data_IF_267620367920
#
_entry.id   IF_267620367920
#
_cell.length_a   1.000
_cell.length_b   1.000
_cell.length_c   1.000
_cell.angle_alpha   90.00
_cell.angle_beta   90.00
_cell.angle_gamma   90.00
#
_symmetry.space_group_name_H-M   'P 1'
#
loop_
_entity.id
_entity.type
_entity.pdbx_description
1 polymer ?
#
# COMPACT_ATOMS: atom_id res chain seq x y z
N UNK A 1 17.52 13.80 11.66
CA UNK A 1 17.08 13.59 10.29
C UNK A 1 17.10 13.65 8.93
N UNK A 2 17.28 13.00 7.75
CA UNK A 2 16.94 13.41 6.38
C UNK A 2 15.73 13.24 6.48
N UNK A 3 15.38 14.10 5.35
CA UNK A 3 13.85 13.83 4.72
C UNK A 3 13.40 12.32 4.47
N UNK A 4 12.60 12.43 5.30
CA UNK A 4 11.74 10.50 4.51
C UNK A 4 11.75 10.25 3.35
N UNK A 5 11.77 9.10 3.38
CA UNK A 5 11.20 8.08 1.83
C UNK A 5 10.10 7.46 2.13
N UNK A 6 9.74 7.64 0.83
CA UNK A 6 8.29 6.71 0.96
C UNK A 6 8.52 5.30 -0.46
N UNK A 7 8.17 4.25 0.14
CA UNK A 7 8.36 2.87 -0.61
C UNK A 7 6.54 2.37 -0.99
N UNK A 8 6.38 2.59 -2.57
CA UNK A 8 4.97 1.83 -2.79
C UNK A 8 5.66 0.30 -2.93
N UNK A 9 4.70 -0.65 -2.75
CA UNK A 9 4.60 -1.93 -2.63
C UNK A 9 3.85 -1.79 -4.04
N UNK A 10 3.60 -2.90 -4.74
CA UNK A 10 3.03 -3.17 -6.07
C UNK A 10 3.50 -4.31 -6.56
N UNK A 11 2.30 -4.78 -7.14
CA UNK A 11 2.90 -5.88 -8.09
C UNK A 11 2.25 -5.33 -9.88
N UNK A 12 3.19 -5.87 -10.64
CA UNK A 12 2.92 -5.46 -11.98
C UNK A 12 1.18 -5.43 -12.25
N UNK A 13 0.55 -4.65 -13.22
CA UNK A 13 -0.50 -5.10 -13.77
C UNK A 13 -0.69 -6.13 -14.51
N UNK A 14 -0.66 -6.97 -14.30
CA UNK A 14 -0.65 -8.05 -15.78
C UNK A 14 -1.57 -9.17 -15.10
N UNK A 15 -2.99 -9.08 -16.77
CA UNK A 15 -3.51 -9.79 -16.05
C UNK A 15 -3.76 -11.23 -15.80
N UNK A 16 -4.67 -12.13 -14.92
CA UNK A 16 -4.68 -12.90 -13.93
C UNK A 16 -3.63 -13.15 -13.13
N UNK A 17 -2.43 -12.21 -13.32
CA UNK A 17 -1.43 -12.15 -11.72
C UNK A 17 -1.57 -11.37 -10.74
N UNK A 18 -2.74 -9.87 -11.03
CA UNK A 18 -3.27 -8.99 -10.34
C UNK A 18 -4.56 -9.00 -9.93
N UNK A 19 -5.00 -8.93 -8.30
CA UNK A 19 -6.59 -8.50 -8.55
C UNK A 19 -7.39 -9.61 -9.03
N UNK A 20 -7.06 -11.21 -8.35
CA UNK A 20 -7.78 -12.30 -8.91
C UNK A 20 -8.90 -12.66 -8.08
N UNK A 21 -9.10 -11.86 -7.04
CA UNK A 21 -10.22 -11.80 -6.25
C UNK A 21 -11.65 -10.92 -7.24
N UNK A 22 -11.38 -10.44 -7.66
CA UNK A 22 -12.08 -9.84 -8.54
C UNK A 22 -12.58 -10.16 -9.35
N UNK A 23 -12.35 -11.63 -9.91
CA UNK A 23 -12.74 -12.19 -10.80
C UNK A 23 -13.25 -13.41 -10.38
N UNK A 24 -14.63 -13.68 -10.56
CA UNK A 24 -15.44 -12.73 -10.88
C UNK A 24 -15.95 -11.71 -10.26
N UNK A 25 -16.91 -10.31 -10.58
CA UNK A 25 -16.99 -10.31 -12.19
C UNK A 25 -15.96 -9.46 -12.92
N UNK A 26 -15.25 -9.11 -12.61
CA UNK A 26 -14.21 -8.67 -13.40
C UNK A 26 -13.73 -10.08 -14.02
N UNK A 27 -13.05 -9.60 -15.69
CA UNK A 27 -12.44 -10.73 -16.41
C UNK A 27 -11.16 -10.19 -16.27
N UNK A 28 -9.42 -11.15 -16.26
CA UNK A 28 -8.51 -10.71 -15.92
C UNK A 28 -8.00 -9.45 -16.22
N UNK A 29 -7.87 -9.32 -17.88
CA UNK A 29 -8.16 -7.74 -18.12
C UNK A 29 -8.67 -6.85 -17.62
N UNK A 30 -10.11 -6.81 -17.13
CA UNK A 30 -10.80 -5.78 -16.12
C UNK A 30 -9.85 -5.54 -15.31
N UNK A 31 -9.79 -7.16 -14.46
CA UNK A 31 -8.42 -6.89 -12.79
C UNK A 31 -7.32 -6.24 -13.08
N UNK A 32 -6.53 -6.19 -14.10
CA UNK A 32 -5.28 -5.29 -14.66
C UNK A 32 -5.78 -4.28 -14.91
N UNK A 33 -6.62 -3.66 -15.58
CA UNK A 33 -6.84 -2.25 -15.69
C UNK A 33 -7.06 -1.57 -14.10
N UNK A 34 -7.87 -2.35 -13.31
CA UNK A 34 -8.47 -1.71 -12.10
C UNK A 34 -7.02 -1.41 -11.17
N UNK A 35 -5.83 -2.40 -11.13
CA UNK A 35 -4.63 -2.49 -10.81
C UNK A 35 -4.08 -1.58 -11.12
N UNK A 36 -4.02 -1.28 -12.61
CA UNK A 36 -3.11 -0.39 -12.94
C UNK A 36 -3.23 1.12 -13.12
N UNK A 37 -4.99 1.37 -12.51
CA UNK A 37 -5.39 2.60 -12.10
C UNK A 37 -5.50 2.72 -10.92
N UNK A 38 -5.25 2.26 -10.17
CA UNK A 38 -5.10 2.07 -8.73
C UNK A 38 -3.75 2.37 -8.07
N UNK A 39 -3.03 1.86 -8.62
CA UNK A 39 -1.36 2.16 -8.74
C UNK A 39 -0.81 3.51 -8.92
N UNK A 40 -1.69 3.84 -10.46
CA UNK A 40 -1.34 5.41 -10.95
C UNK A 40 -1.89 6.47 -10.19
N UNK A 41 -2.80 6.47 -9.38
CA UNK A 41 -3.66 7.09 -8.53
C UNK A 41 -2.39 7.29 -6.83
N UNK A 42 -1.81 5.80 -6.76
CA UNK A 42 -1.32 6.08 -5.50
C UNK A 42 0.16 6.72 -5.93
N UNK A 43 0.85 6.39 -7.38
CA UNK A 43 2.17 6.77 -7.34
C UNK A 43 1.73 8.66 -7.33
N UNK A 44 0.49 9.37 -8.08
CA UNK A 44 0.40 10.50 -8.21
C UNK A 44 0.26 11.37 -6.50
N UNK A 45 -0.49 10.64 -5.72
CA UNK A 45 -0.60 10.88 -4.69
C UNK A 45 0.71 10.68 -3.85
N UNK A 46 1.77 9.42 -3.62
CA UNK A 46 2.84 10.03 -3.02
C UNK A 46 3.68 10.98 -4.04
N UNK A 47 3.73 11.30 -5.42
CA UNK A 47 4.46 12.40 -5.77
C UNK A 47 4.12 13.68 -5.26
N UNK A 48 3.11 14.12 -5.18
CA UNK A 48 2.37 15.05 -4.33
C UNK A 48 2.84 15.31 -3.07
N UNK A 49 3.67 14.34 -2.62
CA UNK A 49 4.13 14.33 -0.93
C UNK A 49 5.36 14.91 -0.68
N UNK A 50 5.79 15.90 0.41
CA UNK A 50 7.20 16.20 0.51
C UNK A 50 7.82 15.42 1.13
N UNK A 51 8.38 14.47 0.05
CA UNK A 51 9.21 13.22 0.77
C UNK A 51 10.74 13.18 -0.34
N UNK A 52 11.49 12.91 0.42
CA UNK A 52 13.47 12.76 0.42
C UNK A 52 13.13 12.13 -0.88
N UNK A 53 12.69 10.71 -1.08
CA UNK A 53 13.07 9.78 -2.03
C UNK A 53 12.17 8.88 -2.18
N UNK A 54 11.63 8.88 -3.50
CA UNK A 54 10.07 7.72 -3.98
C UNK A 54 10.51 6.22 -4.31
N UNK A 55 10.24 5.28 -3.68
CA UNK A 55 10.54 3.75 -4.17
C UNK A 55 9.30 3.21 -4.53
N UNK A 56 9.99 2.50 -5.95
CA UNK A 56 8.51 1.47 -6.50
C UNK A 56 9.05 0.43 -6.05
N UNK A 57 8.45 -0.56 -4.79
CA UNK A 57 9.31 -1.69 -5.22
C UNK A 57 7.83 -2.83 -5.49
N UNK A 58 8.75 -3.56 -6.78
CA UNK A 58 7.31 -4.08 -7.83
C UNK A 58 7.82 -5.37 -7.87
N UNK A 59 6.62 -6.32 -8.08
CA UNK A 59 6.43 -7.79 -8.64
C UNK A 59 6.52 -7.82 -9.34
N UNK A 60 7.33 -7.76 -10.63
CA UNK A 60 6.93 -7.77 -12.33
C UNK A 60 8.00 -6.69 -12.84
N UNK A 61 7.63 -6.39 -14.07
CA UNK A 61 8.15 -5.77 -15.31
C UNK A 61 7.55 -4.43 -14.76
N UNK A 62 7.63 -2.81 -14.45
CA UNK A 62 7.34 -1.68 -14.73
C UNK A 62 8.06 -0.54 -14.85
N UNK A 63 7.56 0.56 -16.27
CA UNK A 63 8.27 1.28 -16.58
C UNK A 63 8.59 2.17 -15.46
N UNK A 64 9.96 2.90 -15.27
CA UNK A 64 10.61 3.54 -13.96
C UNK A 64 9.68 4.72 -14.17
N UNK A 65 8.73 5.48 -13.32
CA UNK A 65 8.24 6.60 -12.64
C UNK A 65 8.88 7.71 -13.18
N UNK A 66 9.08 8.39 -13.42
CA UNK A 66 9.60 9.95 -13.32
C UNK A 66 10.19 10.65 -11.86
N UNK A 67 11.30 10.88 -11.57
CA UNK A 67 11.40 11.11 -10.42
C UNK A 67 11.41 10.42 -9.10
N UNK A 68 11.26 8.23 -9.65
CA UNK A 68 11.08 7.55 -8.61
C UNK A 68 12.38 6.63 -8.89
N UNK A 69 12.68 5.62 -8.14
CA UNK A 69 13.74 4.13 -8.34
C UNK A 69 12.82 3.26 -8.41
N UNK A 70 13.27 2.68 -8.77
CA UNK A 70 12.34 0.82 -9.48
C UNK A 70 13.11 0.25 -8.45
N UNK A 71 13.05 -0.70 -7.04
CA UNK A 71 13.81 -1.85 -6.54
C UNK A 71 12.35 -3.20 -6.77
N UNK A 72 12.99 -4.23 -7.63
CA UNK A 72 12.64 -5.52 -7.16
C UNK A 72 12.07 -5.98 -6.26
N UNK A 73 10.81 -6.57 -6.18
CA UNK A 73 10.89 -7.64 -5.03
C UNK A 73 11.54 -8.53 -4.78
N UNK A 74 11.84 -9.24 -3.80
CA UNK A 74 12.42 -10.20 -3.86
C UNK A 74 12.31 -10.89 -2.28
N UNK A 75 12.47 -12.11 -2.41
CA UNK A 75 11.76 -12.83 -0.81
C UNK A 75 10.54 -14.21 -1.66
N UNK A 76 10.49 -14.67 -0.86
CA UNK A 76 8.83 -15.72 -0.74
C UNK A 76 8.08 -15.29 -0.61
N UNK A 77 7.90 -15.18 0.97
CA UNK A 77 6.46 -15.01 1.55
C UNK A 77 6.38 -13.58 1.57
N UNK A 78 5.54 -13.11 1.56
CA UNK A 78 4.89 -11.37 2.02
C UNK A 78 5.46 -10.98 3.12
N UNK A 79 5.76 -11.42 4.22
CA UNK A 79 6.49 -10.76 5.41
C UNK A 79 7.91 -10.63 4.59
N UNK A 80 8.55 -11.51 4.32
CA UNK A 80 10.27 -11.59 3.64
C UNK A 80 10.34 -10.49 3.08
N UNK A 81 9.22 -10.45 1.46
CA UNK A 81 9.26 -9.44 0.64
C UNK A 81 9.17 -7.70 1.42
N UNK A 82 7.98 -7.94 2.53
CA UNK A 82 7.99 -6.55 3.03
C UNK A 82 9.60 -5.89 3.79
N UNK A 83 10.40 -7.06 4.84
CA UNK A 83 11.45 -6.95 5.38
C UNK A 83 12.31 -6.53 4.23
N UNK A 84 12.56 -7.25 3.52
CA UNK A 84 13.63 -7.45 2.14
C UNK A 84 13.26 -5.63 1.52
N UNK A 85 12.07 -4.82 1.71
CA UNK A 85 12.13 -4.05 1.06
C UNK A 85 12.22 -2.49 1.89
N UNK A 86 12.67 -2.73 2.82
CA UNK A 86 12.73 -1.96 3.43
C UNK A 86 14.25 -1.62 3.93
N UNK A 87 15.25 -3.38 3.78
CA UNK A 87 16.33 -3.58 4.18
C UNK A 87 17.32 -2.92 3.12
N UNK A 88 16.13 -3.28 1.44
CA UNK A 88 17.41 -3.20 0.34
C UNK A 88 17.32 -1.65 -0.57
N UNK A 89 16.29 -0.62 0.42
CA UNK A 89 15.93 1.29 0.21
C UNK A 89 16.68 1.50 1.09
N UNK A 90 17.41 1.27 2.31
CA UNK A 90 17.44 1.50 3.72
C UNK A 90 18.99 2.71 2.84
N UNK A 91 18.15 3.74 3.32
CA UNK A 91 19.26 5.10 3.34
C UNK A 91 19.66 5.70 5.05
N UNK A 92 20.86 5.85 5.52
CA UNK A 92 21.21 6.46 6.52
C UNK A 92 20.38 7.22 7.30
N UNK A 93 19.73 7.30 8.29
CA UNK A 93 19.28 8.68 9.24
C UNK A 93 17.77 8.89 8.47
N UNK A 94 17.59 7.93 7.70
CA UNK A 94 16.08 8.05 7.13
C UNK A 94 14.81 7.03 7.28
N UNK A 95 13.90 7.97 7.81
CA UNK A 95 12.75 7.43 8.05
C UNK A 95 12.18 6.65 7.03
N UNK A 96 11.30 5.49 6.79
CA UNK A 96 10.66 5.10 6.02
C UNK A 96 9.59 4.47 6.33
N UNK A 97 8.42 5.09 5.27
CA UNK A 97 7.18 4.97 4.95
C UNK A 97 6.93 3.96 3.77
N UNK A 98 6.01 2.53 4.18
CA UNK A 98 5.50 1.12 3.43
C UNK A 98 4.48 1.76 3.10
N UNK A 99 3.87 1.78 1.77
CA UNK A 99 2.28 1.43 1.77
C UNK A 99 2.08 0.73 0.69
N UNK A 100 0.96 0.38 0.63
CA UNK A 100 0.50 -0.66 -0.39
C UNK A 100 -0.07 0.19 -1.64
N UNK A 101 -0.61 -0.95 -2.63
CA UNK A 101 -1.11 -0.30 -3.82
C UNK A 101 -2.60 -0.02 -4.11
N UNK A 102 -3.06 -0.94 -3.03
CA UNK A 102 -4.31 -1.30 -2.87
C UNK A 102 -5.63 -0.27 -2.12
N UNK A 103 -5.19 0.72 -1.66
CA UNK A 103 -5.88 2.18 -1.33
C UNK A 103 -5.99 3.07 -1.92
N UNK A 104 -5.99 3.54 -3.02
CA UNK A 104 -6.42 4.91 -3.93
C UNK A 104 -7.14 5.50 -3.51
N UNK A 105 -8.23 5.63 -2.61
CA UNK A 105 -8.45 6.76 -1.72
C UNK A 105 -7.66 7.46 -0.94
N UNK A 106 -6.79 6.84 -0.76
CA UNK A 106 -5.59 7.63 0.02
C UNK A 106 -5.25 9.29 -0.54
N UNK A 107 -5.48 9.47 -1.68
CA UNK A 107 -5.71 10.87 -2.69
C UNK A 107 -6.75 11.52 -2.03
N UNK A 108 -7.32 11.27 -1.31
CA UNK A 108 -8.48 11.89 -0.68
C UNK A 108 -8.18 12.42 0.84
N UNK A 109 -7.73 12.20 1.48
CA UNK A 109 -7.00 12.19 3.24
C UNK A 109 -5.43 12.37 3.13
N UNK A 110 -5.21 13.42 4.35
CA UNK A 110 -3.95 13.51 4.47
C UNK A 110 -2.76 12.80 5.44
N UNK A 111 -3.38 11.39 4.95
CA UNK A 111 -3.18 10.45 5.96
C UNK A 111 -1.28 9.97 5.54
N UNK A 112 -1.16 10.55 4.75
CA UNK A 112 0.68 10.20 4.16
C UNK A 112 1.07 11.28 4.39
N UNK A 113 0.72 12.04 4.92
CA UNK A 113 1.88 13.68 5.36
C UNK A 113 1.59 13.14 6.72
N UNK A 114 0.42 13.17 7.52
CA UNK A 114 0.31 13.00 9.04
C UNK A 114 1.27 11.63 9.06
N UNK A 115 1.37 10.67 8.33
CA UNK A 115 2.60 9.26 8.75
C UNK A 115 3.81 9.82 8.67
N UNK A 116 4.41 10.94 7.97
CA UNK A 116 5.73 11.52 7.83
C UNK A 116 6.01 12.19 8.65
N UNK A 117 5.22 13.51 9.31
CA UNK A 117 5.25 14.16 10.51
C UNK A 117 5.19 13.44 11.78
N UNK A 118 4.42 12.79 11.87
CA UNK A 118 4.46 11.80 13.61
C UNK A 118 5.82 10.55 13.57
N UNK A 119 6.31 10.44 12.41
CA UNK A 119 7.78 10.01 12.62
C UNK A 119 8.65 11.00 12.96
N UNK A 120 8.96 12.10 13.23
CA UNK A 120 9.21 12.95 14.15
C UNK A 120 9.53 12.82 15.49
N UNK A 121 8.28 12.39 15.68
CA UNK A 121 8.04 12.35 17.59
C UNK A 121 8.15 10.96 17.90
N UNK A 122 7.57 9.86 17.14
CA UNK A 122 7.13 8.26 17.50
C UNK A 122 8.13 7.77 16.42
N UNK A 123 8.52 6.46 16.77
CA UNK A 123 9.56 5.21 16.52
C UNK A 123 8.56 4.88 15.13
N UNK A 124 7.28 4.40 15.37
CA UNK A 124 6.70 3.54 14.31
C UNK A 124 5.44 4.63 13.72
N UNK A 125 4.46 4.04 13.03
CA UNK A 125 3.21 4.38 12.42
C UNK A 125 2.53 2.86 11.55
N UNK A 126 1.33 3.26 12.16
CA UNK A 126 0.74 1.74 11.17
C UNK A 126 -0.88 2.22 11.05
N UNK A 127 -0.93 2.02 9.82
CA UNK A 127 -2.09 2.49 9.42
C UNK A 127 -3.05 1.17 9.12
N UNK A 128 -3.90 0.56 10.36
CA UNK A 128 -4.56 -0.38 9.90
C UNK A 128 -5.44 -0.54 8.65
N UNK A 129 -5.57 -1.78 7.86
CA UNK A 129 -6.71 -2.01 6.65
C UNK A 129 -7.50 -2.88 7.63
N UNK A 130 -9.08 -2.96 6.93
CA UNK A 130 -10.32 -3.28 7.24
C UNK A 130 -10.36 -5.03 7.68
N UNK A 131 -9.89 -5.16 6.15
CA UNK A 131 -9.44 -6.44 6.10
C UNK A 131 -8.57 -7.05 7.35
N UNK A 132 -8.24 -6.32 8.58
CA UNK A 132 -6.78 -6.85 9.16
C UNK A 132 -5.59 -6.96 9.05
N UNK A 133 -4.99 -6.46 8.01
CA UNK A 133 -3.59 -6.09 7.43
C UNK A 133 -3.57 -4.84 7.80
N UNK A 134 -2.58 -4.07 7.30
CA UNK A 134 -2.28 -2.55 7.21
C UNK A 134 -1.87 -2.16 6.02
N UNK A 135 -2.53 -0.90 6.04
CA UNK A 135 -1.92 -0.04 4.52
C UNK A 135 -1.04 0.93 4.49
N UNK A 136 -0.59 0.91 5.35
CA UNK A 136 1.06 1.32 5.66
C UNK A 136 1.58 1.04 6.77
N UNK A 137 3.02 1.03 7.17
CA UNK A 137 4.24 1.44 8.20
C UNK A 137 5.05 1.70 7.77
N UNK A 138 5.29 2.75 8.49
CA UNK A 138 6.24 3.89 8.94
C UNK A 138 7.30 3.44 9.91
N UNK A 139 8.83 3.41 9.86
CA UNK A 139 9.42 2.89 10.83
C UNK A 139 10.30 4.48 10.84
N UNK A 140 10.82 4.86 12.24
CA UNK A 140 12.00 5.71 12.18
C UNK A 140 13.42 5.02 11.88
N UNK A 141 13.86 4.06 12.04
CA UNK A 141 14.71 2.94 12.03
C UNK A 141 14.24 1.81 10.66
N UNK A 142 14.30 1.72 9.63
CA UNK A 142 13.80 0.51 8.92
C UNK A 142 14.53 -0.95 9.48
N UNK A 143 15.25 -0.71 9.95
CA UNK A 143 15.67 -2.18 10.91
C UNK A 143 14.77 -3.13 11.19
N UNK A 144 13.58 -2.32 12.17
CA UNK A 144 13.06 -2.71 12.87
C UNK A 144 11.80 -3.64 11.95
N UNK A 145 11.84 -3.65 10.54
CA UNK A 145 11.36 -4.18 9.57
C UNK A 145 11.21 -5.76 9.79
N UNK A 146 12.29 -6.06 10.08
CA UNK A 146 13.07 -7.53 10.14
C UNK A 146 11.64 -8.27 11.03
N UNK A 147 10.98 -7.52 12.12
CA UNK A 147 9.40 -8.62 12.67
C UNK A 147 9.01 -9.45 11.86
N UNK A 148 8.88 -8.14 10.64
CA UNK A 148 7.61 -9.17 9.54
C UNK A 148 7.99 -10.43 8.81
N UNK A 149 9.46 -10.57 9.09
CA UNK A 149 9.71 -12.05 8.53
C UNK A 149 8.70 -13.04 9.41
N UNK A 150 8.20 -12.62 11.14
CA UNK A 150 7.98 -14.06 11.71
C UNK A 150 6.55 -13.85 11.87
N UNK A 151 5.61 -12.69 11.34
CA UNK A 151 4.10 -12.48 11.20
C UNK A 151 3.26 -13.16 9.96
N UNK A 152 2.78 -14.04 10.34
CA UNK A 152 1.54 -14.18 9.18
C UNK A 152 0.94 -13.39 8.73
N UNK A 153 0.94 -13.38 7.44
CA UNK A 153 0.67 -12.40 6.44
C UNK A 153 -0.84 -12.69 5.66
N UNK A 154 -1.75 -11.75 5.30
CA UNK A 154 -2.96 -12.36 4.78
C UNK A 154 -4.05 -12.78 5.72
N UNK A 155 -3.63 -12.42 6.81
CA UNK A 155 -4.56 -12.67 7.61
C UNK A 155 -5.27 -11.71 8.48
N UNK A 156 -6.77 -11.82 9.20
CA UNK A 156 -7.37 -11.35 9.87
C UNK A 156 -6.61 -10.53 10.83
N UNK A 157 -5.23 -10.74 11.41
CA UNK A 157 -4.96 -10.58 12.91
C UNK A 157 -3.51 -10.09 11.98
N UNK A 158 -2.90 -9.68 11.15
CA UNK A 158 -1.75 -9.33 10.41
C UNK A 158 -1.24 -8.16 11.28
N UNK A 159 -2.12 -7.05 10.94
CA UNK A 159 -1.89 -5.84 11.45
C UNK A 159 -1.76 -5.87 13.47
N UNK A 160 -2.28 -6.56 13.80
CA UNK A 160 -2.63 -6.80 15.34
C UNK A 160 -1.33 -7.19 15.78
N UNK A 161 -0.85 -8.66 15.18
CA UNK A 161 0.30 -9.27 15.37
C UNK A 161 1.76 -8.13 14.66
N UNK A 162 1.56 -7.39 13.59
CA UNK A 162 2.66 -6.61 13.52
C UNK A 162 2.26 -5.09 14.35
N UNK A 163 1.86 -4.51 15.02
CA UNK A 163 1.55 -3.50 16.07
C UNK A 163 2.42 -4.18 17.76
N UNK A 164 1.89 -5.53 17.84
CA UNK A 164 2.24 -6.45 19.33
C UNK A 164 3.86 -6.76 18.87
N UNK A 165 4.48 -7.33 17.78
CA UNK A 165 6.11 -7.55 17.75
C UNK A 165 6.69 -6.03 17.85
N UNK A 166 6.32 -4.84 17.25
CA UNK A 166 7.02 -3.79 17.02
C UNK A 166 7.01 -2.79 18.65
N UNK A 167 5.48 -3.29 19.43
CA UNK A 167 5.69 -2.94 20.87
C UNK A 167 6.88 -3.76 21.44
N UNK A 168 7.03 -4.86 21.55
CA UNK A 168 7.50 -5.99 22.52
C UNK A 168 8.68 -5.66 21.99
N UNK A 169 9.38 -4.65 20.69
CA UNK A 169 10.85 -4.12 20.77
C UNK A 169 11.15 -3.17 21.18
N UNK A 170 9.74 -2.50 22.18
CA UNK A 170 10.13 -0.79 22.45
C UNK A 170 9.70 0.28 22.04
N UNK A 171 9.33 -0.11 20.79
CA UNK A 171 8.76 1.03 20.14
C UNK A 171 7.44 1.75 20.31
N UNK A 172 7.97 2.75 20.24
CA UNK A 172 6.46 4.32 20.47
C UNK A 172 5.79 4.01 19.31
N UNK A 173 4.56 3.72 19.35
CA UNK A 173 3.71 3.77 17.48
C UNK A 173 2.33 4.25 18.05
N UNK A 174 2.23 5.45 16.83
CA UNK A 174 1.23 5.87 16.86
C UNK A 174 0.41 4.93 15.73
N UNK A 175 -1.09 4.93 15.96
CA UNK A 175 -2.03 4.26 14.85
C UNK A 175 -2.50 5.54 14.51
N UNK A 176 -2.75 5.10 12.78
CA UNK A 176 -3.21 5.88 11.54
C UNK A 176 -4.53 5.47 11.44
N UNK A 177 -5.50 5.90 11.30
CA UNK A 177 -6.98 6.36 10.97
C UNK A 177 -6.57 4.76 10.03
N UNK A 178 -7.88 4.24 9.88
CA UNK A 178 -7.97 2.71 8.98
C UNK A 178 -8.47 3.37 7.54
N UNK A 179 -8.23 1.98 6.63
CA UNK A 179 -8.40 2.46 4.64
C UNK A 179 -8.96 0.82 4.76
N UNK A 180 -10.18 0.89 3.62
CA UNK A 180 -10.18 -0.17 3.24
C UNK A 180 -9.32 -0.34 2.05
N UNK A 181 -8.98 -1.58 1.86
CA UNK A 181 -8.21 -2.10 0.81
C UNK A 181 -9.09 -2.58 -0.13
N UNK A 182 -8.53 -2.77 -1.76
CA UNK A 182 -9.61 -3.36 -2.78
C UNK A 182 -9.04 -4.69 -2.99
N UNK A 183 -9.88 -5.32 -2.51
CA UNK A 183 -9.90 -7.07 -2.31
C UNK A 183 -11.20 -7.88 -3.53
N UNK A 184 -12.29 -7.26 -3.18
CA UNK A 184 -13.29 -7.80 -4.09
C UNK A 184 -14.20 -6.62 -4.98
N UNK A 185 -15.28 -7.07 -5.39
CA UNK A 185 -15.69 -6.78 -6.11
C UNK A 185 -16.79 -5.00 -5.39
N UNK A 186 -17.31 -5.99 -4.30
CA UNK A 186 -17.90 -4.68 -2.88
C UNK A 186 -16.72 -3.72 -2.74
N UNK A 187 -15.50 -4.02 -2.31
CA UNK A 187 -14.59 -3.08 -2.01
C UNK A 187 -13.94 -2.20 -2.89
N UNK A 188 -13.87 -2.53 -4.48
CA UNK A 188 -13.75 -1.71 -5.46
C UNK A 188 -14.90 -0.61 -5.63
N UNK A 189 -15.99 -1.07 -5.35
CA UNK A 189 -17.27 0.29 -5.31
C UNK A 189 -17.37 0.88 -4.07
N UNK A 190 -16.90 0.50 -3.22
CA UNK A 190 -17.19 1.02 -1.84
C UNK A 190 -15.61 2.37 -1.89
N UNK A 191 -14.97 1.71 -2.20
CA UNK A 191 -13.15 2.46 -2.45
C UNK A 191 -13.08 3.69 -3.31
N UNK A 192 -13.93 3.20 -4.70
CA UNK A 192 -14.04 4.34 -5.47
C UNK A 192 -15.12 5.20 -5.43
N UNK A 193 -16.05 5.10 -4.36
CA UNK A 193 -16.65 6.40 -3.63
C UNK A 193 -15.92 6.74 -2.90
N UNK A 194 -14.97 6.71 -2.31
CA UNK A 194 -14.42 7.74 -1.59
C UNK A 194 -13.22 8.52 -1.73
N UNK A 195 -12.75 7.78 -3.23
CA UNK A 195 -11.50 8.78 -4.54
C UNK A 195 -12.18 9.99 -4.65
N UNK A 196 -11.41 10.63 -4.87
CA UNK A 196 -11.40 11.77 -5.45
C UNK A 196 -12.40 12.15 -6.27
N UNK A 197 -12.80 13.32 -7.08
CA UNK A 197 -13.93 13.04 -8.28
C UNK A 197 -12.43 13.14 -9.39
N UNK A 198 -13.23 12.28 -10.83
CA UNK A 198 -12.21 12.35 -11.33
C UNK A 198 -10.62 11.21 -11.19
N UNK A 199 -10.72 10.64 -10.00
CA UNK A 199 -9.78 9.47 -10.19
C UNK A 199 -9.18 8.57 -11.20
N UNK A 200 -8.40 8.36 -12.11
CA UNK A 200 -8.31 6.73 -12.19
C UNK A 200 -8.83 5.64 -11.87
N UNK A 201 -9.08 5.11 -10.70
CA UNK A 201 -9.70 4.26 -9.73
C UNK A 201 -11.16 3.95 -10.44
N UNK A 202 -11.43 5.11 -9.55
CA UNK A 202 -12.76 5.47 -9.36
C UNK A 202 -13.51 5.73 -11.21
N UNK A 203 -12.70 5.77 -12.16
CA UNK A 203 -13.32 5.67 -14.03
C UNK A 203 -13.27 4.42 -13.74
N UNK A 204 -11.74 4.11 -13.71
CA UNK A 204 -11.82 2.33 -13.68
C UNK A 204 -12.50 1.43 -13.83
N UNK A 205 -13.63 1.62 -12.37
CA UNK A 205 -14.62 1.14 -11.60
C UNK A 205 -16.04 1.13 -12.45
N UNK A 206 -16.05 2.56 -12.96
CA UNK A 206 -17.13 2.79 -13.09
C UNK A 206 -17.58 2.13 -14.76
N UNK A 207 -16.11 1.84 -15.65
CA UNK A 207 -16.26 1.39 -16.59
C UNK A 207 -15.95 0.20 -16.87
N UNK A 208 -15.11 -0.46 -15.96
CA UNK A 208 -14.99 -1.52 -16.30
C UNK A 208 -15.60 -2.96 -14.81
N UNK A 209 -16.49 -2.12 -14.09
CA UNK A 209 -17.67 -3.27 -13.58
C UNK A 209 -18.69 -3.11 -13.50
N UNK A 210 -19.66 -3.85 -13.42
CA UNK A 210 -20.96 -3.78 -13.47
C UNK A 210 -21.88 -3.37 -12.07
N UNK A 211 -22.70 -2.40 -11.89
CA UNK A 211 -22.97 -1.08 -11.02
C UNK A 211 -23.60 -2.31 -10.04
N UNK A 212 -23.07 -1.95 -8.67
CA UNK A 212 -23.66 -2.60 -7.90
C UNK A 212 -24.96 -3.47 -7.49
N UNK A 213 -26.08 -2.99 -8.18
CA UNK A 213 -27.74 -3.19 -8.17
C UNK A 213 -27.87 -4.08 -9.48
N UNK A 214 -26.80 -4.87 -10.30
CA UNK A 214 -27.41 -5.68 -11.42
C UNK A 214 -26.78 -6.94 -10.73
N UNK A 215 -26.31 -7.49 -9.77
CA UNK A 215 -26.02 -8.33 -9.19
C UNK A 215 -26.90 -8.99 -8.05
N UNK A 216 -28.21 -8.45 -7.91
CA UNK A 216 -29.17 -8.98 -7.24
C UNK A 216 -30.26 -9.90 -8.16
N UNK A 217 -30.22 -10.56 -8.89
CA UNK A 217 -30.75 -10.90 -10.08
C UNK A 217 -30.66 -12.31 -10.64
#
# INVERSE_FOLDING_TARGET
MNAPQILVMAKAPVAGRVKTRLCPPCTPGQAARLAAAALADTLDTVAAVAAGARVLVVDGDYPTPPGWTVCPQRGGPLGDRLANAFADTRAPRTATVLIGMDTPQLAAVDHLDSALRLLADVDAVLGPADDGGWWALGLRDPRHAEVLRTIPTSTPTTGRQTLTALCRHGLRIQVLPPLRDVDTAADAHAVAAMCPAGSRFARAVTAEMPSPTAVAG
#
